data_IF_958435476213
#
_entry.id   IF_958435476213
#
_cell.length_a   1.000
_cell.length_b   1.000
_cell.length_c   1.000
_cell.angle_alpha   90.00
_cell.angle_beta   90.00
_cell.angle_gamma   90.00
#
_symmetry.space_group_name_H-M   'P 1'
#
loop_
_entity.id
_entity.type
_entity.pdbx_description
1 polymer ?
#
# COMPACT_ATOMS: atom_id res chain seq x y z
N UNK A 1 27.71 7.03 3.31
CA UNK A 1 27.83 6.08 1.88
C UNK A 1 26.46 5.98 1.27
N UNK A 2 26.34 6.26 0.54
CA UNK A 2 25.17 6.03 -0.67
C UNK A 2 23.45 4.89 -0.41
N UNK A 3 22.75 6.40 0.25
CA UNK A 3 21.57 5.64 0.01
C UNK A 3 20.87 5.78 -0.77
N UNK A 4 21.37 6.17 -2.49
CA UNK A 4 20.91 6.44 -3.24
C UNK A 4 21.45 5.01 -4.21
N UNK A 5 21.79 4.16 -4.24
CA UNK A 5 22.12 2.83 -4.29
C UNK A 5 20.82 2.24 -4.34
N UNK A 6 20.49 2.04 -3.23
CA UNK A 6 19.36 0.96 -3.05
C UNK A 6 18.37 1.38 -3.91
N UNK A 7 17.95 2.58 -4.40
CA UNK A 7 17.03 3.13 -5.20
C UNK A 7 17.22 2.18 -6.54
N UNK A 8 18.59 1.85 -7.32
CA UNK A 8 18.86 0.61 -7.81
C UNK A 8 18.36 0.03 -8.25
N UNK A 9 18.19 -0.78 -6.91
CA UNK A 9 18.55 -1.97 -6.16
C UNK A 9 16.60 -2.09 -7.05
N UNK A 10 16.08 -3.13 -8.02
CA UNK A 10 14.52 -3.34 -7.58
C UNK A 10 14.50 -4.97 -6.38
N UNK A 11 13.47 -4.31 -5.82
CA UNK A 11 13.16 -5.46 -4.58
C UNK A 11 11.45 -5.71 -4.62
N UNK A 12 11.32 -6.95 -3.78
CA UNK A 12 10.36 -7.61 -3.53
C UNK A 12 9.63 -7.33 -2.33
N UNK A 13 8.34 -6.52 -1.98
CA UNK A 13 7.78 -6.55 -0.57
C UNK A 13 6.77 -6.85 -0.53
N UNK A 14 5.79 -6.79 0.61
CA UNK A 14 4.48 -6.89 1.19
C UNK A 14 4.29 -5.91 1.55
N UNK A 15 3.52 -4.69 1.20
CA UNK A 15 3.09 -3.41 1.32
C UNK A 15 1.59 -3.69 1.50
N UNK A 16 1.07 -3.22 2.58
CA UNK A 16 -0.41 -2.84 3.19
C UNK A 16 -1.39 -1.75 2.45
N UNK A 17 -1.67 -1.80 1.65
CA UNK A 17 -3.29 -0.79 0.71
C UNK A 17 -4.00 -0.86 1.52
N UNK A 18 -4.65 0.46 1.00
CA UNK A 18 -6.18 0.64 1.02
C UNK A 18 -7.02 0.70 0.13
N UNK A 19 -7.95 0.31 0.76
CA UNK A 19 -9.23 0.56 -0.50
C UNK A 19 -10.07 1.05 -0.33
N UNK A 20 -10.77 1.80 -1.60
CA UNK A 20 -11.69 2.39 -1.55
C UNK A 20 -12.96 1.57 -2.65
N UNK A 21 -14.18 1.54 -1.62
CA UNK A 21 -15.57 1.28 -2.67
C UNK A 21 -15.54 2.50 -3.86
N UNK A 22 -15.63 2.05 -4.94
CA UNK A 22 -16.25 2.34 -6.12
C UNK A 22 -17.45 2.05 -7.09
N UNK A 23 -18.55 2.07 -6.62
CA UNK A 23 -19.55 1.24 -6.88
C UNK A 23 -19.83 0.21 -6.55
N UNK A 24 -19.69 -1.24 -7.22
CA UNK A 24 -20.02 -2.47 -6.40
C UNK A 24 -18.13 -3.02 -6.46
N UNK A 25 -17.29 -2.41 -6.69
CA UNK A 25 -16.14 -2.72 -6.60
C UNK A 25 -14.62 -1.91 -5.41
N UNK A 26 -13.87 -2.89 -4.72
CA UNK A 26 -13.31 -1.88 -4.34
C UNK A 26 -11.50 -1.53 -5.17
N UNK A 27 -11.49 -0.47 -4.40
CA UNK A 27 -10.56 -0.30 -5.41
C UNK A 27 -9.03 0.40 -4.97
N UNK A 28 -7.49 -0.57 -5.34
CA UNK A 28 -6.35 0.11 -4.31
C UNK A 28 -6.20 2.08 -4.87
N UNK A 29 -6.26 2.62 -3.23
CA UNK A 29 -5.73 4.07 -3.73
C UNK A 29 -4.24 4.59 -3.82
N UNK A 30 -4.11 4.18 -2.09
CA UNK A 30 -2.48 4.05 -1.96
C UNK A 30 -2.09 3.31 -0.62
N UNK A 31 -0.69 3.39 -0.45
CA UNK A 31 0.22 2.65 0.63
C UNK A 31 -0.59 3.15 1.74
N UNK A 32 -0.82 2.19 2.95
CA UNK A 32 -1.35 2.46 4.05
C UNK A 32 0.27 3.81 5.01
N UNK A 33 1.28 3.37 4.20
CA UNK A 33 2.68 4.50 4.94
C UNK A 33 2.01 5.48 4.28
N UNK A 34 1.59 6.08 3.49
CA UNK A 34 1.32 7.33 3.50
C UNK A 34 -0.24 8.06 3.62
N UNK A 35 -1.10 7.54 4.18
CA UNK A 35 -1.96 8.00 4.82
C UNK A 35 -1.82 8.32 5.84
N UNK A 36 -3.14 9.48 5.83
CA UNK A 36 -2.45 10.87 7.21
C UNK A 36 -3.69 10.05 8.63
N UNK A 37 -3.51 10.73 9.36
CA UNK A 37 -4.18 10.27 10.67
C UNK A 37 -5.65 11.45 10.73
N UNK A 38 -6.57 10.81 10.48
CA UNK A 38 -7.78 11.25 10.44
C UNK A 38 -8.46 10.79 8.76
N UNK A 39 -7.68 10.38 7.76
CA UNK A 39 -8.11 9.75 6.68
C UNK A 39 -9.01 8.75 7.42
N UNK A 40 -9.99 8.59 6.21
CA UNK A 40 -11.15 7.36 6.38
C UNK A 40 -10.96 6.42 4.67
N UNK A 41 -11.02 5.23 4.94
CA UNK A 41 -11.10 3.89 3.76
C UNK A 41 -11.97 3.22 4.00
N UNK A 42 -12.43 2.55 3.37
CA UNK A 42 -13.64 1.20 3.43
C UNK A 42 -12.85 -0.35 3.76
N UNK A 43 -11.29 -0.35 3.29
CA UNK A 43 -10.73 -1.46 3.38
C UNK A 43 -9.58 -1.15 3.57
N UNK A 44 -8.55 -2.44 3.63
CA UNK A 44 -7.11 -2.31 3.51
C UNK A 44 -6.92 -4.11 3.30
N UNK A 45 -5.77 -4.16 2.39
CA UNK A 45 -5.44 -5.68 2.30
C UNK A 45 -3.62 -5.34 2.26
N UNK A 46 -2.93 -6.86 1.87
CA UNK A 46 -1.55 -6.99 1.78
C UNK A 46 -1.70 -7.03 0.28
N UNK A 47 -0.73 -6.77 -0.59
CA UNK A 47 -0.25 -6.74 -1.96
C UNK A 47 1.31 -7.40 -1.95
N UNK A 48 1.91 -8.12 -2.38
CA UNK A 48 2.87 -7.77 -3.13
C UNK A 48 3.16 -7.29 -4.04
N UNK A 49 4.06 -6.20 -3.64
CA UNK A 49 4.74 -5.36 -4.58
C UNK A 49 6.00 -5.19 -5.18
N UNK A 50 6.19 -5.20 -6.22
CA UNK A 50 7.71 -4.95 -6.76
C UNK A 50 8.05 -3.18 -6.81
N UNK A 51 9.12 -2.85 -6.56
CA UNK A 51 9.20 -1.58 -6.30
C UNK A 51 10.67 -1.38 -6.78
N UNK A 52 10.78 -0.61 -7.67
CA UNK A 52 12.28 0.01 -8.18
C UNK A 52 11.99 1.74 -8.31
N UNK A 53 13.05 2.20 -8.71
CA UNK A 53 13.53 3.68 -8.44
C UNK A 53 12.07 4.31 -7.89
N UNK A 54 11.56 3.98 -6.90
CA UNK A 54 10.75 4.79 -6.27
C UNK A 54 9.27 4.50 -6.62
N UNK A 55 9.40 3.70 -7.65
CA UNK A 55 8.00 3.40 -8.09
C UNK A 55 7.53 1.79 -8.05
N UNK A 56 6.27 1.36 -7.13
CA UNK A 56 5.66 0.74 -6.85
C UNK A 56 5.23 0.17 -7.71
N UNK A 57 5.07 -1.20 -8.34
CA UNK A 57 3.91 -2.11 -8.80
C UNK A 57 3.28 -3.05 -8.02
N UNK A 58 1.68 -3.20 -8.06
CA UNK A 58 1.26 -4.31 -7.65
C UNK A 58 1.27 -5.54 -8.48
N UNK A 59 1.60 -6.30 -7.97
CA UNK A 59 1.34 -7.89 -8.24
C UNK A 59 1.08 -8.44 -7.53
N UNK A 60 -0.18 -9.55 -8.19
CA UNK A 60 -0.55 -10.85 -7.95
C UNK A 60 -2.28 -10.23 -7.08
N UNK A 61 -2.63 -11.60 -6.10
CA UNK A 61 -4.01 -11.59 -5.62
C UNK A 61 -3.95 -10.39 -4.06
N UNK A 62 -4.68 -9.79 -3.93
CA UNK A 62 -4.72 -9.40 -2.39
C UNK A 62 -4.69 -10.56 -1.17
N UNK A 63 -3.84 -10.11 -0.31
CA UNK A 63 -4.08 -11.06 0.85
C UNK A 63 -4.19 -10.49 2.06
N UNK A 64 -5.20 -11.02 3.24
CA UNK A 64 -5.24 -10.51 4.46
C UNK A 64 -6.51 -9.29 4.17
N UNK A 65 -7.69 -9.46 3.15
CA UNK A 65 -8.48 -8.08 2.78
C UNK A 65 -9.21 -8.20 4.23
N UNK A 66 -9.13 -6.52 4.82
CA UNK A 66 -9.71 -6.40 6.12
C UNK A 66 -10.54 -5.35 5.80
N UNK A 67 -11.08 -4.83 7.54
CA UNK A 67 -12.17 -3.85 7.31
C UNK A 67 -10.29 -2.70 7.50
N UNK A 68 -10.83 -1.40 6.82
CA UNK A 68 -10.15 -0.41 7.51
C UNK A 68 -9.28 -0.49 9.14
N UNK A 69 -7.86 0.44 9.21
CA UNK A 69 -7.99 0.40 10.86
C UNK A 69 -7.22 1.48 10.87
N UNK A 70 -7.79 3.11 11.24
CA UNK A 70 -7.45 4.22 10.87
C UNK A 70 -6.14 4.45 11.78
N UNK A 71 -5.45 5.12 11.54
CA UNK A 71 -4.06 5.89 12.17
C UNK A 71 -4.24 6.77 13.42
N UNK A 72 -4.50 6.37 14.12
CA UNK A 72 -4.75 7.24 15.44
C UNK A 72 -3.60 8.32 16.32
N UNK A 73 -4.05 8.90 15.87
CA UNK A 73 -3.15 10.52 16.29
C UNK A 73 -2.66 9.84 18.39
N UNK A 74 -1.52 10.08 18.67
CA UNK A 74 -0.71 8.88 19.91
C UNK A 74 -0.59 10.45 20.17
#
# INVERSE_FOLDING_TARGET
MIKWLVLLIPHWETDTVVLQEKGDELHIVCSYSDIKPGEVFDGMCELKTFTWLNWSFPYGQPINVRSFEPKVIA
#
